data_IF_283913881886
#
_entry.id   IF_283913881886
#
_cell.length_a   1.000
_cell.length_b   1.000
_cell.length_c   1.000
_cell.angle_alpha   90.00
_cell.angle_beta   90.00
_cell.angle_gamma   90.00
#
_symmetry.space_group_name_H-M   'P 1'
#
loop_
_entity.id
_entity.type
_entity.pdbx_description
1 polymer ?
#
# COMPACT_ATOMS: atom_id res chain seq x y z
N UNK A 1 4.70 6.40 -1.11
CA UNK A 1 3.69 5.58 -1.49
C UNK A 1 2.29 5.97 -0.26
N UNK A 2 2.32 5.68 0.97
CA UNK A 2 2.18 5.81 1.98
C UNK A 2 1.17 7.31 2.14
N UNK A 3 2.19 8.16 2.26
CA UNK A 3 2.13 9.64 2.03
C UNK A 3 0.82 10.13 0.59
N UNK A 4 0.95 9.45 0.00
CA UNK A 4 0.23 9.55 -1.53
C UNK A 4 -0.95 9.32 -1.43
N UNK A 5 -1.53 7.84 -0.60
CA UNK A 5 -2.67 7.38 -0.73
C UNK A 5 -3.56 8.14 0.31
N UNK A 6 -2.42 8.39 2.04
CA UNK A 6 -2.80 9.87 2.24
C UNK A 6 -3.60 10.70 2.50
N UNK A 7 -2.65 11.36 0.86
CA UNK A 7 -3.65 12.69 0.13
C UNK A 7 -4.50 12.34 -0.87
N UNK A 8 -5.08 10.66 -0.98
CA UNK A 8 -6.34 10.58 -1.71
C UNK A 8 -5.43 10.28 -2.99
N UNK A 9 -4.43 10.28 -3.53
CA UNK A 9 -3.47 10.03 -4.52
C UNK A 9 -3.71 8.30 -5.14
N UNK A 10 -4.26 7.27 -5.03
CA UNK A 10 -4.62 6.19 -4.83
C UNK A 10 -3.96 5.42 -6.72
N UNK A 11 -3.91 6.49 -7.12
CA UNK A 11 -3.51 6.26 -8.65
C UNK A 11 -1.85 6.11 -8.91
N UNK A 12 -1.41 7.06 -7.43
CA UNK A 12 0.19 7.46 -7.72
C UNK A 12 0.53 8.24 -9.10
N UNK A 13 -0.74 9.15 -9.65
CA UNK A 13 -0.46 9.86 -10.32
C UNK A 13 0.12 11.37 -10.52
N UNK A 14 -0.23 11.97 -9.36
CA UNK A 14 -0.06 12.84 -8.80
C UNK A 14 1.55 13.33 -7.99
N UNK A 15 1.85 11.86 -7.13
CA UNK A 15 2.81 11.73 -6.77
C UNK A 15 3.33 10.65 -6.92
N UNK A 16 4.66 10.48 -8.25
CA UNK A 16 5.10 9.49 -8.55
C UNK A 16 6.10 9.18 -7.67
N UNK A 17 6.21 7.72 -7.15
CA UNK A 17 7.52 7.47 -6.35
C UNK A 17 8.77 6.19 -6.87
N UNK A 18 9.87 6.78 -6.77
CA UNK A 18 10.89 6.25 -7.26
C UNK A 18 10.66 4.55 -6.70
N UNK A 19 10.76 3.80 -7.99
CA UNK A 19 10.93 2.27 -7.86
C UNK A 19 9.38 1.92 -7.29
N UNK A 20 8.52 2.69 -7.85
CA UNK A 20 6.58 2.24 -7.78
C UNK A 20 6.02 2.19 -8.93
N UNK A 21 5.43 1.23 -9.18
CA UNK A 21 4.77 1.50 -10.53
C UNK A 21 3.35 1.85 -10.29
N UNK A 22 2.60 2.52 -11.45
CA UNK A 22 1.40 3.88 -11.30
C UNK A 22 0.68 2.58 -10.84
N UNK A 23 -0.47 2.74 -10.58
CA UNK A 23 -1.63 2.21 -9.66
C UNK A 23 -2.83 1.84 -11.22
N UNK A 24 -3.26 0.90 -11.82
CA UNK A 24 -3.90 0.98 -12.60
C UNK A 24 -5.29 1.40 -12.02
N UNK A 25 -6.44 2.32 -12.91
CA UNK A 25 -7.52 3.21 -12.11
C UNK A 25 -8.50 2.21 -11.60
N UNK A 26 -8.61 1.12 -11.98
CA UNK A 26 -9.20 -0.19 -11.39
C UNK A 26 -8.95 -0.83 -10.24
N UNK A 27 -7.56 -0.76 -10.03
CA UNK A 27 -7.01 -0.87 -8.78
C UNK A 27 -6.97 0.28 -7.75
N UNK A 28 -6.79 1.44 -8.26
CA UNK A 28 -7.17 3.15 -7.34
C UNK A 28 -8.15 3.08 -6.86
N UNK A 29 -9.61 2.64 -7.82
CA UNK A 29 -10.44 2.60 -7.25
C UNK A 29 -11.01 1.58 -6.42
N UNK A 30 -10.51 0.43 -6.70
CA UNK A 30 -11.21 -0.10 -5.16
C UNK A 30 -10.16 0.08 -3.77
N UNK A 31 -8.99 0.43 -4.20
CA UNK A 31 -8.18 0.62 -2.85
C UNK A 31 -9.13 2.13 -2.24
N UNK A 32 -9.69 3.19 -3.31
CA UNK A 32 -10.43 3.81 -2.82
C UNK A 32 -12.08 3.51 -1.82
N UNK A 33 -12.40 2.86 -2.70
CA UNK A 33 -13.58 2.35 -1.81
C UNK A 33 -13.51 1.21 -0.36
N UNK A 34 -11.96 0.75 -0.28
CA UNK A 34 -11.82 0.01 0.61
C UNK A 34 -11.30 0.95 2.15
N UNK A 35 -10.70 2.11 1.66
CA UNK A 35 -9.97 2.86 2.56
C UNK A 35 -11.76 3.86 2.90
N UNK A 36 -12.52 4.21 2.32
CA UNK A 36 -13.68 4.67 2.19
C UNK A 36 -14.85 3.57 3.69
N UNK A 37 -14.77 2.69 2.69
CA UNK A 37 -15.26 1.70 3.31
C UNK A 37 -14.93 1.26 5.16
N UNK A 38 -14.43 1.76 5.57
CA UNK A 38 -13.54 1.79 6.85
C UNK A 38 -13.70 2.74 7.49
N UNK A 39 -14.03 3.74 6.81
CA UNK A 39 -14.26 5.07 7.37
C UNK A 39 -13.44 5.78 8.30
N UNK A 40 -11.86 5.79 8.52
CA UNK A 40 -10.67 6.97 8.80
C UNK A 40 -10.03 7.10 7.72
N UNK A 41 -9.40 8.14 7.41
CA UNK A 41 -8.44 8.80 6.99
C UNK A 41 -7.25 8.19 7.04
N UNK A 42 -6.29 7.62 6.10
CA UNK A 42 -4.79 7.30 6.27
C UNK A 42 -4.23 8.53 6.39
N UNK A 43 -3.32 7.78 7.60
CA UNK A 43 -1.88 8.70 7.59
C UNK A 43 -0.64 8.18 7.54
N UNK A 44 0.40 9.01 7.53
CA UNK A 44 1.63 8.58 6.94
C UNK A 44 2.30 7.18 7.65
N UNK A 45 3.05 6.28 6.94
CA UNK A 45 2.96 5.10 8.00
C UNK A 45 3.80 5.29 9.04
N UNK A 46 3.36 4.98 10.31
CA UNK A 46 3.82 4.44 11.86
C UNK A 46 4.81 3.46 11.51
N UNK A 47 6.09 3.68 12.44
CA UNK A 47 7.33 3.22 12.37
C UNK A 47 7.00 1.70 13.03
N UNK A 48 5.61 1.63 13.85
CA UNK A 48 5.21 0.08 14.57
C UNK A 48 4.65 -1.13 13.38
N UNK A 49 4.43 -0.25 12.16
CA UNK A 49 3.28 -1.06 10.95
C UNK A 49 4.71 -2.00 10.18
N UNK A 50 5.96 -1.65 10.49
CA UNK A 50 6.90 -2.79 10.31
C UNK A 50 7.05 -3.88 11.32
N UNK A 51 6.72 -4.07 12.19
CA UNK A 51 6.63 -5.25 13.15
C UNK A 51 6.03 -6.20 12.90
N UNK A 52 4.64 -6.01 11.98
CA UNK A 52 3.95 -6.68 11.98
C UNK A 52 4.00 -7.42 10.29
N UNK A 53 4.51 -6.22 9.63
CA UNK A 53 4.78 -6.68 8.30
C UNK A 53 5.71 -7.95 7.63
N UNK A 54 4.31 -8.60 6.85
CA UNK A 54 4.74 -9.98 6.46
C UNK A 54 5.28 -10.09 5.18
N UNK A 55 6.73 -10.57 4.81
CA UNK A 55 7.23 -10.88 3.47
C UNK A 55 7.35 -12.00 3.10
N UNK A 56 7.27 -12.53 2.06
CA UNK A 56 7.46 -14.13 1.57
C UNK A 56 7.72 -13.51 0.30
N UNK A 57 8.95 -14.63 -0.28
CA UNK A 57 9.18 -14.98 -1.74
C UNK A 57 8.34 -15.64 -2.28
N UNK A 58 8.04 -15.10 -2.81
CA UNK A 58 7.42 -16.02 -3.96
C UNK A 58 7.62 -16.22 -5.69
N UNK A 59 7.34 -17.29 -6.52
CA UNK A 59 8.34 -17.82 -7.82
C UNK A 59 8.56 -16.60 -8.52
N UNK A 60 9.69 -15.49 -8.65
CA UNK A 60 9.82 -14.80 -9.11
C UNK A 60 9.89 -12.94 -8.71
N UNK A 61 9.37 -13.27 -6.87
CA UNK A 61 9.00 -11.59 -6.35
C UNK A 61 8.28 -11.99 -4.80
N UNK A 62 9.09 -10.88 -4.15
CA UNK A 62 8.53 -10.77 -2.91
C UNK A 62 7.08 -10.58 -3.05
N UNK A 63 6.25 -11.26 -1.90
CA UNK A 63 4.95 -11.16 -1.46
C UNK A 63 5.14 -9.80 -0.31
N UNK A 64 4.63 -9.05 0.01
CA UNK A 64 4.43 -7.75 0.56
C UNK A 64 3.42 -8.09 1.39
N UNK A 65 2.60 -7.71 2.55
CA UNK A 65 1.74 -7.35 2.91
C UNK A 65 2.02 -6.39 4.39
N UNK A 66 1.88 -5.16 4.51
CA UNK A 66 2.35 -4.32 5.01
C UNK A 66 0.75 -3.88 5.93
N UNK A 67 0.44 -3.63 7.21
CA UNK A 67 -0.81 -2.99 7.92
C UNK A 67 -0.67 -1.30 7.60
N UNK A 68 -1.42 -0.74 7.20
CA UNK A 68 -1.74 0.65 7.09
C UNK A 68 -1.83 1.71 8.44
N UNK A 69 -1.42 2.99 8.77
CA UNK A 69 -1.50 3.84 9.38
C UNK A 69 -2.95 4.62 9.25
N UNK A 70 -3.56 4.93 10.12
CA UNK A 70 -5.09 6.05 10.12
C UNK A 70 -5.03 7.50 10.96
N UNK A 71 -5.51 8.04 11.15
CA UNK A 71 -5.33 9.00 12.13
C UNK A 71 -6.00 8.49 13.35
N UNK A 72 -6.10 7.52 13.68
CA UNK A 72 -7.22 6.90 14.67
C UNK A 72 -6.09 5.90 15.52
N UNK A 73 -5.55 5.28 14.54
CA UNK A 73 -4.72 3.97 14.77
C UNK A 73 -3.03 3.88 14.30
N UNK A 74 -2.32 3.57 14.94
CA UNK A 74 -0.89 3.62 14.69
C UNK A 74 -0.59 2.49 13.29
N UNK A 75 -1.54 1.57 13.88
CA UNK A 75 -1.46 -0.37 12.83
C UNK A 75 -2.79 -0.33 13.01
N UNK A 76 -3.65 -0.45 12.21
CA UNK A 76 -4.94 -0.68 11.76
C UNK A 76 -5.14 -2.05 11.00
N UNK A 77 -6.39 -2.68 10.77
CA UNK A 77 -6.64 -3.45 9.81
C UNK A 77 -6.77 -3.39 8.37
N UNK A 78 -6.68 -2.44 7.67
CA UNK A 78 -6.62 -2.19 6.88
C UNK A 78 -4.98 -2.55 5.90
N UNK A 79 -4.74 -3.56 5.26
CA UNK A 79 -3.36 -4.28 5.06
C UNK A 79 -3.13 -4.02 3.63
N UNK A 80 -2.06 -3.24 2.93
CA UNK A 80 -1.27 -3.19 1.81
C UNK A 80 -1.02 -4.70 1.42
N UNK A 81 -1.22 -4.88 0.32
CA UNK A 81 -1.08 -5.93 -0.29
C UNK A 81 0.15 -5.39 -1.98
N UNK A 82 1.48 -5.52 -1.87
CA UNK A 82 2.08 -5.20 -3.51
C UNK A 82 3.14 -6.75 -3.52
N UNK A 83 3.24 -6.53 -4.30
CA UNK A 83 4.57 -7.27 -4.84
C UNK A 83 5.75 -6.10 -5.22
N UNK A 84 7.10 -7.10 -5.11
CA UNK A 84 8.48 -6.31 -4.91
C UNK A 84 9.65 -7.41 -5.79
N UNK A 85 9.52 -6.68 -7.17
CA UNK A 85 10.28 -7.09 -8.10
C UNK A 85 11.18 -7.41 -8.00
N UNK A 86 12.78 -8.45 -7.47
CA UNK A 86 13.44 -7.97 -7.18
C UNK A 86 14.78 -8.17 -8.52
N UNK A 87 14.38 -7.14 -9.47
CA UNK A 87 15.48 -7.18 -10.27
C UNK A 87 16.06 -5.62 -10.45
N UNK A 88 16.92 -5.40 -10.95
CA UNK A 88 17.35 -4.20 -11.28
C UNK A 88 16.77 -3.25 -12.38
N UNK A 89 16.37 -2.03 -11.76
CA UNK A 89 15.95 -1.00 -10.80
C UNK A 89 14.78 -2.05 -10.06
N UNK A 90 14.85 -1.99 -8.58
CA UNK A 90 13.52 -2.40 -7.46
C UNK A 90 12.70 -2.08 -7.94
N UNK A 91 11.60 -2.98 -8.28
CA UNK A 91 10.27 -2.44 -8.40
C UNK A 91 8.75 -2.68 -7.86
N UNK A 92 8.20 -1.74 -6.94
CA UNK A 92 6.68 -2.35 -6.32
C UNK A 92 5.87 -2.22 -6.68
N UNK A 93 5.16 -3.28 -6.96
CA UNK A 93 3.53 -3.10 -7.63
C UNK A 93 2.55 -3.30 -6.54
N UNK A 94 1.60 -2.61 -6.48
CA UNK A 94 0.65 -2.32 -5.96
C UNK A 94 -0.55 -3.35 -6.00
N UNK A 95 -0.87 -4.54 -5.23
CA UNK A 95 -2.02 -5.48 -5.91
C UNK A 95 -3.45 -4.60 -5.16
N UNK A 96 -3.76 -4.73 -4.01
CA UNK A 96 -4.56 -4.27 -3.40
C UNK A 96 -4.50 -3.47 -1.74
N UNK A 97 -5.71 -2.87 -1.58
CA UNK A 97 -5.43 -2.64 -0.11
C UNK A 97 -6.91 -2.76 0.74
N UNK A 98 -6.89 -3.84 1.35
CA UNK A 98 -8.21 -4.43 1.78
C UNK A 98 -7.96 -4.77 3.52
N UNK A 99 -8.95 -5.22 3.88
CA UNK A 99 -9.37 -5.90 5.42
C UNK A 99 -9.36 -6.86 4.55
N UNK A 100 -8.17 -7.80 5.45
CA UNK A 100 -8.04 -9.33 5.43
C UNK A 100 -9.12 -10.52 5.84
#
# INVERSE_FOLDING_TARGET
>A
MAAAFAAGDYALSNHAVTGVRAVDLSIAKSIAESVSAYGVSLAPLHAAAWRHAVYRWMDGYWRVLVDLTTEREEVSDLTLHAKLHDTEPLTLEVESVHVP
#
